data_IF_952523127311
#
_entry.id   IF_952523127311
#
_cell.length_a   1.000
_cell.length_b   1.000
_cell.length_c   1.000
_cell.angle_alpha   90.00
_cell.angle_beta   90.00
_cell.angle_gamma   90.00
#
_symmetry.space_group_name_H-M   'P 1'
#
loop_
_entity.id
_entity.type
_entity.pdbx_description
1 polymer ?
#
# COMPACT_ATOMS: atom_id res chain seq x y z
N UNK A 1 -53.38 25.01 -12.59
CA UNK A 1 -51.81 24.67 -11.23
C UNK A 1 -50.76 24.21 -11.89
N UNK A 2 -49.96 25.07 -11.61
CA UNK A 2 -48.54 25.38 -10.59
C UNK A 2 -47.84 24.15 -11.39
N UNK A 3 -46.41 24.55 -12.26
CA UNK A 3 -45.58 25.35 -11.90
C UNK A 3 -44.55 24.83 -11.24
N UNK A 4 -43.24 24.15 -11.76
CA UNK A 4 -41.85 24.27 -10.91
C UNK A 4 -41.84 23.17 -10.45
N UNK A 5 -40.83 22.04 -11.10
CA UNK A 5 -39.84 21.35 -9.73
C UNK A 5 -38.56 21.51 -10.75
N UNK A 6 -37.51 22.33 -11.11
CA UNK A 6 -36.26 22.16 -11.59
C UNK A 6 -35.52 21.39 -10.54
N UNK A 7 -34.92 20.19 -9.99
CA UNK A 7 -34.16 19.60 -9.47
C UNK A 7 -32.81 20.25 -9.66
N UNK A 8 -32.59 21.07 -9.21
CA UNK A 8 -31.21 21.46 -9.07
C UNK A 8 -30.59 19.96 -8.72
N UNK A 9 -29.58 19.59 -10.02
CA UNK A 9 -28.18 19.15 -9.81
C UNK A 9 -27.54 19.73 -8.71
N UNK A 10 -27.26 19.47 -7.92
CA UNK A 10 -26.01 19.76 -7.06
C UNK A 10 -25.41 18.95 -7.60
N UNK A 11 -24.09 19.31 -8.25
CA UNK A 11 -23.32 18.98 -8.68
C UNK A 11 -22.49 18.68 -7.28
N UNK A 12 -21.96 17.85 -6.42
CA UNK A 12 -20.91 18.58 -5.32
C UNK A 12 -19.95 18.22 -5.97
N UNK A 13 -19.18 19.43 -5.22
CA UNK A 13 -17.87 19.43 -5.88
C UNK A 13 -17.02 18.24 -5.76
N UNK A 14 -16.64 18.04 -6.90
CA UNK A 14 -15.99 16.90 -7.28
C UNK A 14 -14.23 17.17 -6.28
N UNK A 15 -14.05 17.27 -4.94
CA UNK A 15 -13.13 16.63 -4.41
C UNK A 15 -12.78 15.27 -4.62
N UNK A 16 -12.43 14.63 -6.04
CA UNK A 16 -11.48 13.19 -5.34
C UNK A 16 -10.87 12.78 -4.49
N UNK A 17 -11.28 12.19 -3.78
CA UNK A 17 -10.48 11.60 -1.91
C UNK A 17 -9.85 11.09 -2.69
N UNK A 18 -8.08 10.55 -2.51
CA UNK A 18 -7.52 9.57 -2.97
C UNK A 18 -7.15 8.87 -1.60
N UNK A 19 -7.57 7.55 -1.42
CA UNK A 19 -7.09 7.02 -0.27
C UNK A 19 -5.48 6.03 -0.30
N UNK A 20 -5.02 5.93 0.75
CA UNK A 20 -3.61 4.78 1.04
C UNK A 20 -4.32 3.88 2.33
N UNK A 21 -4.04 2.44 1.83
CA UNK A 21 -4.10 1.53 2.56
C UNK A 21 -2.75 1.75 3.66
N UNK A 22 -2.87 1.96 4.73
CA UNK A 22 -1.48 1.75 5.76
C UNK A 22 -1.25 0.28 6.01
N UNK A 23 -0.26 0.28 5.98
CA UNK A 23 0.69 -1.26 6.33
C UNK A 23 0.22 -2.17 5.82
N UNK A 24 -0.07 -2.27 4.31
CA UNK A 24 -0.98 -3.34 3.49
C UNK A 24 -2.18 -4.02 4.34
N UNK A 25 -2.79 -3.58 5.07
CA UNK A 25 -4.21 -3.62 6.09
C UNK A 25 -3.60 -4.51 7.22
N UNK A 26 -2.55 -4.47 7.78
CA UNK A 26 -2.41 -5.42 8.70
C UNK A 26 -2.79 -6.57 8.80
N UNK A 27 -1.71 -7.85 7.69
CA UNK A 27 -2.31 -9.21 7.89
C UNK A 27 -1.81 -9.59 8.80
N UNK A 28 -2.31 -11.16 9.40
CA UNK A 28 -1.83 -12.02 10.32
C UNK A 28 -0.86 -12.56 9.71
N UNK A 29 0.66 -12.07 9.58
CA UNK A 29 2.10 -12.27 9.17
C UNK A 29 2.25 -13.92 10.13
N UNK A 30 2.48 -13.17 11.70
CA UNK A 30 2.70 -14.17 12.59
C UNK A 30 1.98 -15.76 12.54
N UNK A 31 0.78 -15.68 12.22
CA UNK A 31 -0.02 -16.71 11.98
C UNK A 31 0.21 -17.29 10.34
N UNK A 32 0.63 -17.03 9.70
CA UNK A 32 0.63 -17.03 8.72
C UNK A 32 -0.62 -17.28 7.87
N UNK A 33 -1.56 -16.66 7.47
CA UNK A 33 -3.31 -16.29 7.42
C UNK A 33 -3.01 -14.92 6.31
N UNK A 34 -3.48 -15.46 5.43
CA UNK A 34 -3.92 -15.05 4.36
C UNK A 34 -5.17 -14.48 3.85
N UNK A 35 -6.39 -15.03 4.53
CA UNK A 35 -7.56 -15.39 4.46
C UNK A 35 -8.24 -14.50 5.73
N UNK A 36 -9.46 -13.90 5.81
CA UNK A 36 -10.16 -13.19 4.51
C UNK A 36 -9.09 -11.76 4.08
N UNK A 37 -7.89 -11.37 4.56
CA UNK A 37 -7.43 -10.27 4.47
C UNK A 37 -6.86 -10.35 2.95
N UNK A 38 -6.72 -11.31 1.99
CA UNK A 38 -6.24 -11.43 0.51
C UNK A 38 -7.72 -10.89 -0.31
N UNK A 39 -8.54 -11.45 0.12
CA UNK A 39 -10.25 -10.96 -0.74
C UNK A 39 -10.25 -9.66 -0.29
N UNK A 40 -10.28 -8.96 1.13
CA UNK A 40 -10.18 -7.54 1.46
C UNK A 40 -9.23 -6.46 0.79
N UNK A 41 -8.07 -7.00 0.28
CA UNK A 41 -6.79 -6.18 -0.29
C UNK A 41 -7.70 -6.41 -1.83
N UNK A 42 -8.24 -7.49 -2.62
CA UNK A 42 -8.59 -7.59 -3.79
C UNK A 42 -9.52 -6.23 -3.84
N UNK A 43 -10.47 -6.60 -3.19
CA UNK A 43 -11.53 -5.73 -3.43
C UNK A 43 -11.29 -4.22 -3.36
N UNK A 44 -10.44 -3.89 -2.13
CA UNK A 44 -10.27 -2.63 -1.81
C UNK A 44 -9.15 -1.76 -3.69
N UNK A 45 -8.46 -2.63 -4.03
CA UNK A 45 -7.45 -2.68 -5.04
C UNK A 45 -8.49 -2.35 -6.49
N UNK A 46 -9.86 -3.03 -6.80
CA UNK A 46 -11.16 -2.72 -7.01
C UNK A 46 -10.98 -1.22 -7.87
N UNK A 47 -10.62 -0.13 -6.58
CA UNK A 47 -11.18 1.22 -6.42
C UNK A 47 -9.53 2.04 -7.06
N UNK A 48 -9.82 3.10 -7.84
CA UNK A 48 -8.78 3.65 -8.85
C UNK A 48 -8.18 4.53 -7.88
N UNK A 49 -8.98 5.29 -7.29
CA UNK A 49 -8.26 6.16 -6.09
C UNK A 49 -7.95 5.63 -4.74
N UNK A 50 -7.94 4.46 -4.96
CA UNK A 50 -7.24 3.44 -3.70
C UNK A 50 -5.54 2.84 -3.74
N UNK A 51 -4.30 3.40 -2.95
CA UNK A 51 -3.33 3.29 -2.90
C UNK A 51 -2.60 2.34 -1.73
N UNK A 52 -1.12 1.43 -1.81
CA UNK A 52 -1.30 0.77 -1.04
C UNK A 52 0.55 1.31 -0.41
N UNK A 53 0.51 1.05 0.66
CA UNK A 53 1.94 0.85 1.37
C UNK A 53 2.66 -0.10 1.61
N UNK A 54 3.84 -0.32 1.16
CA UNK A 54 4.56 -2.03 1.41
C UNK A 54 5.66 -1.10 2.97
N UNK A 55 4.46 -1.10 4.26
CA UNK A 55 5.40 -1.43 5.31
C UNK A 55 4.53 -1.50 6.24
N UNK A 56 5.29 -1.49 7.36
CA UNK A 56 4.26 -2.55 8.69
C UNK A 56 4.74 -3.99 8.72
N UNK A 57 5.36 -4.35 7.63
CA UNK A 57 5.23 -5.89 7.69
C UNK A 57 5.59 -6.38 8.85
N UNK A 58 6.82 -6.02 9.79
CA UNK A 58 7.76 -6.38 10.26
C UNK A 58 6.87 -6.40 11.95
N UNK A 59 5.98 -6.14 12.03
CA UNK A 59 5.63 -5.86 12.98
C UNK A 59 4.40 -6.47 13.36
N UNK A 60 3.66 -7.19 12.19
CA UNK A 60 2.59 -8.42 12.15
C UNK A 60 3.14 -9.60 12.25
N UNK A 61 4.63 -9.68 12.09
CA UNK A 61 5.27 -11.03 11.79
C UNK A 61 5.68 -11.43 13.61
N UNK A 62 6.04 -12.62 13.46
CA UNK A 62 7.02 -13.17 14.57
C UNK A 62 8.51 -12.08 15.05
N UNK A 63 8.42 -11.27 16.01
CA UNK A 63 9.48 -10.11 16.15
C UNK A 63 10.32 -10.79 16.14
N UNK A 64 11.11 -11.91 16.56
CA UNK A 64 11.83 -12.73 16.66
C UNK A 64 13.04 -13.27 15.44
N UNK A 65 11.83 -14.14 15.13
CA UNK A 65 12.48 -15.40 14.35
C UNK A 65 11.64 -15.34 12.57
N UNK A 66 11.46 -13.98 12.61
CA UNK A 66 10.85 -14.01 11.30
C UNK A 66 12.07 -13.97 9.84
N UNK A 67 11.65 -14.11 8.45
CA UNK A 67 12.52 -14.53 8.12
C UNK A 67 12.30 -13.80 6.38
N UNK A 68 13.19 -13.49 5.60
CA UNK A 68 12.44 -12.36 4.57
C UNK A 68 11.37 -13.33 3.53
N UNK A 69 11.21 -14.77 3.43
CA UNK A 69 10.94 -15.60 2.78
C UNK A 69 9.06 -15.71 3.53
N UNK A 70 9.10 -15.39 4.71
CA UNK A 70 7.54 -15.06 5.50
C UNK A 70 7.03 -14.13 4.81
N UNK A 71 7.58 -12.73 4.46
CA UNK A 71 6.71 -11.65 3.43
C UNK A 71 6.43 -11.84 2.34
N UNK A 72 6.83 -12.83 1.45
CA UNK A 72 6.36 -13.17 -0.12
C UNK A 72 5.01 -13.07 -0.32
N UNK A 73 4.14 -14.12 0.65
CA UNK A 73 2.70 -14.86 0.20
C UNK A 73 2.08 -12.86 0.17
N UNK A 74 2.23 -12.47 0.94
CA UNK A 74 1.65 -11.01 1.01
C UNK A 74 2.12 -9.73 0.31
N UNK A 75 3.07 -9.68 -0.14
CA UNK A 75 3.94 -8.86 -1.10
C UNK A 75 3.32 -9.56 -2.91
N UNK A 76 2.91 -10.62 -2.71
CA UNK A 76 2.46 -11.23 -4.15
C UNK A 76 0.70 -10.96 -4.43
N UNK A 77 0.24 -10.75 -3.16
CA UNK A 77 -1.08 -10.53 -3.11
C UNK A 77 -1.09 -9.25 -3.56
N UNK A 78 -0.23 -7.90 -2.44
CA UNK A 78 -0.37 -6.56 -3.12
C UNK A 78 -0.63 -6.18 -4.29
N UNK A 79 1.02 -6.73 -4.93
CA UNK A 79 1.14 -6.41 -5.78
C UNK A 79 0.39 -6.86 -7.24
N UNK A 80 -0.33 -8.29 -6.98
CA UNK A 80 -0.79 -8.67 -8.18
C UNK A 80 -2.29 -7.70 -7.94
N UNK A 81 -2.66 -6.96 -6.73
CA UNK A 81 -4.16 -6.78 -6.50
C UNK A 81 -3.76 -4.70 -7.19
N UNK A 82 -2.93 -4.78 -6.74
CA UNK A 82 -2.06 -2.89 -6.90
C UNK A 82 -1.87 -2.56 -8.27
N UNK A 83 -1.01 -3.33 -8.37
CA UNK A 83 -0.04 -3.03 -9.40
C UNK A 83 0.81 -1.78 -9.16
N UNK A 84 1.70 -1.97 -9.84
CA UNK A 84 3.35 -0.96 -9.63
C UNK A 84 2.97 0.26 -9.23
N UNK A 85 1.53 0.84 -9.96
CA UNK A 85 1.28 2.46 -10.07
C UNK A 85 1.19 2.72 -9.08
N UNK A 86 0.67 1.76 -8.05
CA UNK A 86 -0.35 2.49 -6.73
C UNK A 86 0.48 1.91 -5.60
N UNK A 87 1.86 1.58 -5.59
CA UNK A 87 2.26 0.98 -4.49
C UNK A 87 3.63 1.91 -4.04
N UNK A 88 3.56 2.16 -2.55
CA UNK A 88 4.65 2.81 -2.14
C UNK A 88 5.76 2.32 -0.69
N UNK A 89 6.90 2.51 -0.67
CA UNK A 89 7.53 1.65 0.52
C UNK A 89 6.87 2.34 1.50
N UNK A 90 7.57 2.20 2.70
CA UNK A 90 7.94 2.88 4.04
C UNK A 90 8.22 1.83 5.30
N UNK A 91 8.75 2.46 5.22
CA UNK A 91 9.61 1.52 6.87
C UNK A 91 8.92 1.34 8.02
N UNK A 92 7.55 2.44 8.34
CA UNK A 92 7.22 2.53 9.79
C UNK A 92 8.20 3.00 10.92
N UNK A 93 9.17 3.08 10.56
CA UNK A 93 9.96 3.82 11.53
C UNK A 93 9.52 5.19 12.27
N UNK A 94 9.81 4.62 13.99
CA UNK A 94 10.32 4.47 14.42
C UNK A 94 9.59 3.26 15.11
N UNK A 95 8.34 2.65 14.84
CA UNK A 95 7.87 1.55 15.15
C UNK A 95 8.24 0.24 14.88
N UNK A 96 8.47 0.29 13.67
CA UNK A 96 9.19 -1.05 13.32
C UNK A 96 10.99 -1.38 14.31
N UNK A 97 11.05 -0.56 14.69
CA UNK A 97 12.10 -0.64 15.93
C UNK A 97 11.62 -2.06 16.97
N UNK A 98 10.42 -2.46 17.34
CA UNK A 98 10.12 -4.09 18.12
C UNK A 98 10.54 -4.89 17.47
N UNK A 99 10.73 -5.06 16.20
CA UNK A 99 11.21 -6.02 15.20
C UNK A 99 12.40 -5.77 14.73
N UNK A 100 12.34 -4.89 13.60
CA UNK A 100 14.46 -4.93 12.61
C UNK A 100 14.19 -3.51 12.77
N UNK A 101 15.69 -3.02 12.54
CA UNK A 101 16.23 -2.05 11.93
C UNK A 101 15.97 -1.59 10.72
N UNK A 102 15.94 0.21 10.60
CA UNK A 102 15.55 0.80 9.57
C UNK A 102 15.88 0.17 7.93
N UNK A 103 17.24 -0.39 7.93
CA UNK A 103 17.75 -0.81 6.87
C UNK A 103 17.23 -2.31 6.20
N UNK A 104 16.84 -3.19 7.32
CA UNK A 104 16.73 -4.56 7.39
C UNK A 104 15.01 -4.35 6.88
N UNK A 105 14.41 -3.63 7.16
CA UNK A 105 12.65 -3.11 6.55
C UNK A 105 12.65 -2.55 5.48
N UNK A 106 13.67 -2.23 5.12
CA UNK A 106 13.47 -1.22 3.42
C UNK A 106 14.45 -2.31 2.79
N UNK A 107 15.13 -3.19 3.18
CA UNK A 107 15.54 -4.30 2.18
C UNK A 107 14.82 -4.98 2.10
N UNK A 108 13.70 -5.34 2.79
CA UNK A 108 12.38 -6.62 2.60
C UNK A 108 11.75 -6.12 0.88
N UNK A 109 11.65 -4.55 1.31
CA UNK A 109 10.89 -4.22 -0.26
C UNK A 109 11.72 -4.08 -1.37
N UNK A 110 13.08 -3.53 -1.05
CA UNK A 110 14.26 -3.79 -2.37
C UNK A 110 13.88 -5.30 -2.65
N UNK A 111 14.71 -5.86 -1.97
CA UNK A 111 14.98 -7.18 -1.93
C UNK A 111 13.81 -7.91 -3.86
N UNK A 112 12.57 -7.67 -3.14
CA UNK A 112 11.50 -8.19 -3.14
C UNK A 112 11.13 -7.92 -4.78
N UNK A 113 11.48 -6.49 -5.42
CA UNK A 113 11.80 -5.86 -6.63
C UNK A 113 12.66 -5.63 -7.58
N UNK A 114 13.72 -6.23 -6.49
CA UNK A 114 15.09 -6.53 -7.70
C UNK A 114 15.36 -6.97 -8.89
N UNK A 115 14.34 -7.97 -9.33
CA UNK A 115 14.55 -8.31 -10.25
C UNK A 115 13.54 -7.45 -11.37
N UNK A 116 12.33 -6.77 -11.21
CA UNK A 116 12.15 -5.89 -11.82
C UNK A 116 12.84 -4.66 -12.57
N UNK A 117 11.75 -3.84 -13.81
CA UNK A 117 12.63 -2.95 -14.59
C UNK A 117 12.50 -2.30 -13.73
N UNK A 118 13.37 -0.91 -14.12
CA UNK A 118 14.28 -0.04 -12.79
C UNK A 118 12.90 1.13 -13.20
N UNK A 119 12.03 1.11 -14.27
CA UNK A 119 11.00 1.91 -14.00
C UNK A 119 9.65 2.10 -13.16
N UNK A 120 9.97 0.51 -12.67
CA UNK A 120 8.45 0.12 -12.05
C UNK A 120 9.33 0.18 -10.38
N UNK A 121 10.25 -0.12 -10.36
CA UNK A 121 11.33 -0.05 -9.03
C UNK A 121 11.30 1.29 -7.95
N UNK A 122 11.43 2.33 -9.56
CA UNK A 122 11.60 3.44 -9.11
C UNK A 122 10.11 4.43 -8.71
N UNK A 123 9.39 3.82 -9.39
CA UNK A 123 7.75 4.09 -8.97
C UNK A 123 8.22 3.94 -7.31
N UNK A 124 7.97 2.67 -7.27
CA UNK A 124 7.68 1.82 -5.79
C UNK A 124 8.48 2.78 -5.01
N UNK A 125 9.74 3.18 -4.94
CA UNK A 125 10.68 3.47 -4.15
C UNK A 125 10.80 4.97 -4.03
N UNK A 126 9.80 5.87 -4.44
CA UNK A 126 9.66 6.93 -4.26
C UNK A 126 9.00 7.82 -5.37
N UNK A 127 8.67 7.64 -6.86
CA UNK A 127 7.73 8.00 -7.56
C UNK A 127 6.54 8.14 -7.53
N UNK A 128 6.24 6.94 -6.74
CA UNK A 128 4.87 7.44 -6.72
C UNK A 128 4.18 7.87 -5.54
N UNK A 129 4.92 7.64 -4.42
CA UNK A 129 4.92 8.90 -3.32
C UNK A 129 5.04 10.46 -3.85
N UNK A 130 5.67 10.98 -4.81
CA UNK A 130 5.88 12.22 -5.33
C UNK A 130 4.64 12.83 -5.84
N UNK A 131 3.74 11.57 -6.76
CA UNK A 131 2.60 11.78 -7.39
C UNK A 131 1.27 11.67 -6.30
N UNK A 132 1.37 11.08 -5.12
CA UNK A 132 0.47 10.78 -4.84
C UNK A 132 0.20 11.81 -3.87
N UNK A 133 1.08 12.25 -3.28
CA UNK A 133 1.06 13.50 -2.00
C UNK A 133 1.74 14.74 -2.58
N UNK A 134 1.66 15.00 -4.02
CA UNK A 134 2.27 16.07 -4.70
C UNK A 134 3.70 16.88 -3.84
N UNK A 135 4.30 15.76 -3.84
CA UNK A 135 5.83 16.42 -3.18
C UNK A 135 6.60 17.55 -4.23
N UNK A 136 6.79 17.94 -4.07
CA UNK A 136 8.02 18.80 -4.95
C UNK A 136 9.36 18.05 -5.21
N UNK A 137 9.80 17.92 -5.92
CA UNK A 137 11.17 17.87 -6.09
C UNK A 137 12.08 19.14 -6.95
N UNK A 138 13.03 19.83 -5.61
CA UNK A 138 13.77 20.88 -5.97
C UNK A 138 15.02 20.37 -6.63
#
# INVERSE_FOLDING_TARGET
MHSVNQGRRYRLRSWSVIFVVDHIAKPLIKDRVTDPWKDDIVMLSENSNVWCKLSGMVTEADWLNHTPGDFRPYLDVVFNAFGPDRLMIGSDWPVCLVSRAYREVINIVEEYISGMQDEVRQKILGLNCIDFYGLKIT
#
